data_IF_611603994505
#
_entry.id   IF_611603994505
#
_cell.length_a   1.000
_cell.length_b   1.000
_cell.length_c   1.000
_cell.angle_alpha   90.00
_cell.angle_beta   90.00
_cell.angle_gamma   90.00
#
_symmetry.space_group_name_H-M   'P 1'
#
loop_
_entity.id
_entity.type
_entity.pdbx_description
1 polymer ?
#
# COMPACT_ATOMS: atom_id res chain seq x y z
N UNK A 1 -3.82 6.00 12.87
CA UNK A 1 -2.12 5.73 12.33
C UNK A 1 -1.86 5.39 13.81
N UNK A 2 -1.29 6.28 14.88
CA UNK A 2 -0.75 5.86 15.73
C UNK A 2 -1.67 4.25 16.95
N UNK A 3 -2.83 4.29 16.70
CA UNK A 3 -3.24 3.34 17.74
C UNK A 3 -3.15 1.76 16.71
N UNK A 4 -2.94 2.06 15.31
CA UNK A 4 -2.97 1.02 14.05
C UNK A 4 -1.32 0.19 14.86
N UNK A 5 -0.61 1.10 14.64
CA UNK A 5 0.96 0.78 14.70
C UNK A 5 1.01 -0.06 16.20
N UNK A 6 0.62 0.96 17.25
CA UNK A 6 0.92 0.77 18.15
C UNK A 6 0.45 -0.59 19.02
N UNK A 7 -0.68 -0.96 18.66
CA UNK A 7 -1.43 -1.94 18.67
C UNK A 7 -1.47 -3.75 18.23
N UNK A 8 -1.37 -3.37 16.51
CA UNK A 8 -1.12 -4.24 15.65
C UNK A 8 0.61 -4.65 15.07
N UNK A 9 0.88 -3.30 15.42
CA UNK A 9 2.32 -3.71 14.29
C UNK A 9 2.13 -2.76 13.17
N UNK A 10 3.95 -2.63 12.69
CA UNK A 10 3.61 -2.14 11.01
C UNK A 10 2.99 -3.03 9.92
N UNK A 11 2.27 -2.97 8.92
CA UNK A 11 1.72 -3.33 8.45
C UNK A 11 2.85 -4.38 7.66
N UNK A 12 2.28 -5.56 6.19
CA UNK A 12 3.42 -6.21 5.63
C UNK A 12 4.10 -5.21 4.70
N UNK A 13 4.95 -5.30 4.31
CA UNK A 13 5.52 -4.49 3.28
C UNK A 13 4.75 -4.19 1.65
N UNK A 14 3.99 -5.41 1.66
CA UNK A 14 3.28 -5.56 0.59
C UNK A 14 1.42 -4.89 0.89
N UNK A 15 1.90 -4.27 1.94
CA UNK A 15 0.27 -3.94 2.08
C UNK A 15 0.14 -2.34 1.31
N UNK A 16 -1.07 -2.14 0.86
CA UNK A 16 -0.82 -1.32 -0.06
C UNK A 16 -1.97 -0.03 0.76
N UNK A 17 -1.25 1.20 1.37
CA UNK A 17 -1.86 1.91 2.71
C UNK A 17 -2.04 3.25 1.85
N UNK A 18 -3.16 3.89 1.46
CA UNK A 18 -3.68 4.77 0.79
C UNK A 18 -4.12 5.81 2.38
N UNK A 19 -3.77 7.52 1.73
CA UNK A 19 -3.83 8.19 2.72
C UNK A 19 -5.10 8.97 2.03
N UNK A 20 -6.39 9.71 2.75
CA UNK A 20 -7.31 10.50 2.14
C UNK A 20 -7.11 12.10 2.15
N UNK A 21 -5.45 12.04 2.49
CA UNK A 21 -4.80 13.69 2.78
C UNK A 21 -3.25 13.71 3.04
N UNK A 22 -2.82 14.84 2.83
CA UNK A 22 -1.43 14.96 3.73
C UNK A 22 -1.04 15.01 4.76
N UNK A 23 -2.14 15.36 5.61
CA UNK A 23 -1.59 15.29 7.09
C UNK A 23 -1.78 14.36 7.54
N UNK A 24 -2.76 13.39 7.23
CA UNK A 24 -2.42 11.90 7.59
C UNK A 24 -1.54 11.43 6.79
N UNK A 25 -0.78 11.13 5.64
CA UNK A 25 0.18 11.03 5.12
C UNK A 25 1.46 11.35 5.84
N UNK A 26 1.60 12.49 6.10
CA UNK A 26 2.62 13.07 7.16
C UNK A 26 2.73 12.15 8.28
N UNK A 27 1.64 12.03 9.00
CA UNK A 27 1.41 11.34 10.32
C UNK A 27 1.73 9.83 10.06
N UNK A 28 1.08 8.95 8.88
CA UNK A 28 1.41 8.19 8.35
C UNK A 28 3.42 7.39 8.45
N UNK A 29 4.00 8.60 7.43
CA UNK A 29 5.00 8.72 7.71
C UNK A 29 6.21 8.84 8.99
N UNK A 30 5.45 9.24 9.74
CA UNK A 30 6.04 9.90 10.85
C UNK A 30 6.38 8.27 11.69
N UNK A 31 5.17 7.92 11.65
CA UNK A 31 5.61 6.42 12.17
C UNK A 31 5.43 5.44 11.53
N UNK A 32 6.69 5.26 10.60
CA UNK A 32 7.17 4.60 9.67
C UNK A 32 6.58 3.71 9.17
N UNK A 33 5.31 4.25 8.75
CA UNK A 33 4.44 3.57 7.49
C UNK A 33 4.82 4.41 6.12
N UNK A 34 4.89 3.71 4.84
CA UNK A 34 4.95 3.96 3.88
C UNK A 34 3.64 4.12 2.90
N UNK A 35 3.53 5.04 2.98
CA UNK A 35 2.09 6.05 1.52
C UNK A 35 2.33 5.31 0.56
N UNK A 36 1.68 4.92 -0.04
CA UNK A 36 1.68 4.57 -1.43
C UNK A 36 0.30 5.25 -2.61
N UNK A 37 -0.78 5.88 -1.74
CA UNK A 37 -1.84 6.53 -2.43
C UNK A 37 -1.89 7.65 -1.51
N UNK A 38 -2.22 8.65 -2.24
CA UNK A 38 -2.79 9.79 -1.63
C UNK A 38 -3.38 10.61 -2.22
N UNK A 39 -4.86 10.90 -2.02
CA UNK A 39 -5.73 11.57 -2.41
C UNK A 39 -5.88 12.79 -2.76
N UNK A 40 -6.40 13.32 -3.98
CA UNK A 40 -6.07 14.35 -4.26
C UNK A 40 -6.52 15.78 -3.50
N UNK A 41 -8.41 15.31 -2.96
CA UNK A 41 -9.40 15.84 -2.19
C UNK A 41 -9.61 14.78 -1.20
N UNK A 42 -10.05 15.87 -0.08
CA UNK A 42 -10.06 14.62 0.81
C UNK A 42 -12.21 13.91 1.51
N UNK A 43 -11.90 13.30 0.17
CA UNK A 43 -13.07 12.74 0.00
C UNK A 43 -13.44 11.33 -0.15
N UNK A 44 -14.01 10.33 0.16
CA UNK A 44 -14.04 9.04 0.17
C UNK A 44 -14.35 8.55 -1.75
N UNK A 45 -14.63 9.65 -2.18
CA UNK A 45 -14.82 9.64 -3.62
C UNK A 45 -13.47 9.37 -4.15
N UNK A 46 -12.78 10.52 -4.23
CA UNK A 46 -11.18 10.58 -4.41
C UNK A 46 -10.35 9.86 -3.89
N UNK A 47 -10.17 9.55 -2.95
CA UNK A 47 -9.56 7.67 -2.44
C UNK A 47 -9.96 6.95 -2.46
N UNK A 48 -11.09 6.54 -3.45
CA UNK A 48 -11.13 5.34 -4.46
C UNK A 48 -11.10 5.35 -6.01
N UNK A 49 -11.15 7.02 -6.15
CA UNK A 49 -10.44 6.97 -7.80
C UNK A 49 -8.96 7.04 -7.32
N UNK A 50 -8.57 8.16 -6.98
CA UNK A 50 -6.96 7.32 -6.53
C UNK A 50 -6.28 6.43 -6.10
N UNK A 51 -7.17 5.40 -5.71
CA UNK A 51 -6.64 3.79 -5.43
C UNK A 51 -7.20 3.00 -6.56
N UNK A 52 -8.05 3.58 -7.32
CA UNK A 52 -8.21 2.54 -8.96
C UNK A 52 -6.99 3.13 -9.68
N UNK A 53 -6.63 4.38 -9.47
CA UNK A 53 -5.45 4.66 -10.79
C UNK A 53 -4.28 3.72 -10.20
N UNK A 54 -4.08 3.82 -9.00
CA UNK A 54 -3.21 2.73 -8.68
C UNK A 54 -2.88 1.45 -8.77
N UNK A 55 -4.06 1.05 -8.48
CA UNK A 55 -4.22 -0.45 -9.04
C UNK A 55 -4.08 -0.78 -10.40
N UNK A 56 -4.56 0.35 -11.76
CA UNK A 56 -4.17 -0.18 -12.65
C UNK A 56 -3.02 -0.12 -12.97
N UNK A 57 -2.05 0.83 -12.78
CA UNK A 57 -0.64 0.58 -12.84
C UNK A 57 -0.12 -0.21 -12.32
N UNK A 58 -0.13 -1.00 -10.94
CA UNK A 58 0.25 -2.16 -10.90
C UNK A 58 -0.69 -3.56 -12.22
N UNK A 59 -1.58 -3.21 -12.56
CA UNK A 59 -2.09 -4.04 -13.35
C UNK A 59 -1.07 -4.10 -14.43
N UNK A 60 -1.06 -3.33 -15.03
CA UNK A 60 0.03 -2.80 -16.08
C UNK A 60 1.45 -2.81 -15.88
N UNK A 61 2.33 -2.92 -14.92
CA UNK A 61 3.19 -3.56 -15.07
C UNK A 61 3.35 -5.27 -14.23
N UNK A 62 2.27 -5.42 -14.04
CA UNK A 62 2.12 -6.74 -14.15
C UNK A 62 2.08 -7.68 -15.39
N UNK A 63 1.56 -7.05 -16.51
CA UNK A 63 1.30 -7.33 -17.65
C UNK A 63 2.59 -7.22 -18.62
N UNK A 64 3.58 -5.89 -18.06
CA UNK A 64 4.20 -6.44 -18.99
C UNK A 64 5.92 -6.27 -18.73
N UNK A 65 5.43 -7.46 -17.07
CA UNK A 65 6.17 -8.71 -16.61
C UNK A 65 5.82 -9.76 -17.12
N UNK A 66 4.80 -10.04 -17.96
CA UNK A 66 4.23 -11.00 -18.70
C UNK A 66 2.95 -12.01 -17.08
N UNK A 67 2.66 -11.40 -16.25
CA UNK A 67 2.00 -12.00 -15.09
C UNK A 67 0.68 -11.41 -15.59
N UNK A 68 0.25 -12.46 -16.01
CA UNK A 68 -1.45 -12.85 -16.86
C UNK A 68 -2.45 -12.76 -15.93
N UNK A 69 -2.40 -13.24 -15.15
CA UNK A 69 -3.06 -14.00 -13.76
C UNK A 69 -2.56 -12.93 -12.83
N UNK A 70 -3.98 -11.96 -11.97
CA UNK A 70 -3.51 -11.29 -10.85
C UNK A 70 -4.57 -12.39 -9.79
N UNK A 71 -3.77 -13.72 -8.99
CA UNK A 71 -3.95 -14.44 -8.24
C UNK A 71 -2.53 -13.91 -7.10
N UNK A 72 -3.40 -13.60 -6.17
CA UNK A 72 -2.43 -13.66 -4.97
C UNK A 72 -1.37 -14.94 -4.22
N UNK A 73 -2.42 -15.77 -4.88
CA UNK A 73 -1.81 -17.34 -4.18
C UNK A 73 -0.91 -17.84 -5.22
N UNK A 74 -0.43 -17.35 -6.50
CA UNK A 74 0.07 -17.59 -7.54
C UNK A 74 1.56 -16.59 -7.18
N UNK A 75 1.46 -15.32 -6.92
CA UNK A 75 2.66 -15.24 -6.70
C UNK A 75 3.34 -15.65 -5.46
N UNK A 76 4.73 -16.27 -5.92
CA UNK A 76 6.25 -16.55 -5.08
C UNK A 76 5.71 -15.58 -3.75
N UNK A 77 5.75 -15.71 -2.57
CA UNK A 77 6.41 -15.03 -1.49
C UNK A 77 7.74 -14.33 -1.20
N UNK A 78 7.81 -13.29 -1.54
CA UNK A 78 9.30 -12.65 -1.27
C UNK A 78 9.87 -13.39 -0.09
N UNK A 79 11.06 -13.54 -0.19
CA UNK A 79 11.57 -14.48 0.79
C UNK A 79 11.99 -13.66 1.87
N UNK A 80 11.35 -14.01 3.25
CA UNK A 80 11.65 -13.28 4.09
C UNK A 80 12.59 -13.10 4.56
N UNK A 81 13.56 -11.38 4.43
CA UNK A 81 15.02 -11.34 5.44
C UNK A 81 14.62 -11.92 6.63
N UNK A 82 15.44 -13.40 7.05
CA UNK A 82 15.61 -13.15 8.85
C UNK A 82 16.39 -11.90 9.23
N UNK A 83 14.90 -11.62 10.11
CA UNK A 83 15.59 -10.76 11.30
C UNK A 83 16.54 -11.37 11.93
N UNK A 84 17.53 -10.34 11.56
CA UNK A 84 18.95 -11.18 12.72
C UNK A 84 18.46 -10.51 14.26
N UNK A 85 19.23 -11.06 15.01
CA UNK A 85 18.72 -11.31 16.43
C UNK A 85 19.48 -10.37 17.42
#
# INVERSE_FOLDING_TARGET
VRNLVGIAGKPHATTVVACIGPQTAKTAAEHGLRVDVLAEVNTPLALVDALSVHAESLREAALDSGEVSWRPSRRRPVARRKSAK
#
